data_IF_661026287988
#
_entry.id   IF_661026287988
#
_cell.length_a   1.000
_cell.length_b   1.000
_cell.length_c   1.000
_cell.angle_alpha   90.00
_cell.angle_beta   90.00
_cell.angle_gamma   90.00
#
_symmetry.space_group_name_H-M   'P 1'
#
loop_
_entity.id
_entity.type
_entity.pdbx_description
1 polymer ?
#
# COMPACT_ATOMS: atom_id res chain seq x y z
N UNK A 1 -6.16 -21.22 -15.29
CA UNK A 1 -7.57 -22.30 -15.81
C UNK A 1 -7.97 -22.63 -14.55
N UNK A 2 -7.42 -22.59 -13.35
CA UNK A 2 -7.93 -22.35 -11.94
C UNK A 2 -8.81 -21.15 -11.60
N UNK A 3 -7.95 -20.44 -12.42
CA UNK A 3 -8.27 -18.91 -11.42
C UNK A 3 -9.99 -18.39 -12.52
N UNK A 4 -10.43 -19.27 -13.70
CA UNK A 4 -11.69 -18.73 -14.37
C UNK A 4 -12.86 -19.76 -13.43
N UNK A 5 -12.35 -21.09 -13.23
CA UNK A 5 -13.51 -22.22 -12.07
C UNK A 5 -13.68 -21.16 -10.94
N UNK A 6 -12.51 -21.11 -10.01
CA UNK A 6 -12.69 -20.04 -8.41
C UNK A 6 -13.44 -18.61 -8.94
N UNK A 7 -12.77 -17.96 -9.82
CA UNK A 7 -13.65 -17.15 -10.52
C UNK A 7 -15.22 -16.70 -11.01
N UNK A 8 -15.71 -18.09 -10.87
CA UNK A 8 -17.38 -18.06 -10.68
C UNK A 8 -18.21 -18.23 -9.27
N UNK A 9 -17.13 -18.59 -8.33
CA UNK A 9 -17.55 -19.35 -7.45
C UNK A 9 -17.16 -18.27 -6.65
N UNK A 10 -16.21 -17.18 -6.29
CA UNK A 10 -15.61 -15.96 -5.11
C UNK A 10 -17.13 -15.39 -5.95
N UNK A 11 -17.77 -15.32 -6.84
CA UNK A 11 -18.61 -14.26 -7.34
C UNK A 11 -20.70 -14.18 -6.56
N UNK A 12 -20.55 -14.86 -5.23
CA UNK A 12 -21.90 -14.98 -4.96
C UNK A 12 -21.77 -14.91 -3.50
N UNK A 13 -22.28 -13.91 -3.06
CA UNK A 13 -22.04 -13.79 -1.58
C UNK A 13 -23.42 -13.88 -0.86
N UNK A 14 -23.71 -15.09 -0.01
CA UNK A 14 -25.12 -15.00 0.03
C UNK A 14 -24.78 -16.39 1.79
N UNK A 15 -25.82 -16.87 1.70
CA UNK A 15 -25.74 -18.45 3.03
C UNK A 15 -25.45 -19.28 2.11
N UNK A 16 -24.08 -20.01 2.58
CA UNK A 16 -23.18 -20.78 2.16
C UNK A 16 -24.77 -21.98 2.16
N UNK A 17 -25.60 -22.33 2.60
CA UNK A 17 -26.73 -23.33 2.31
C UNK A 17 -27.62 -22.85 1.52
N UNK A 18 -27.94 -22.11 1.34
CA UNK A 18 -28.10 -21.37 -0.24
C UNK A 18 -27.56 -21.51 -1.32
N UNK A 19 -26.28 -21.45 -1.78
CA UNK A 19 -25.28 -21.72 -2.62
C UNK A 19 -25.36 -23.24 -2.83
N UNK A 20 -24.88 -23.92 -2.00
CA UNK A 20 -24.89 -25.18 -1.56
C UNK A 20 -25.95 -26.20 -2.43
N UNK A 21 -27.21 -25.61 -2.21
CA UNK A 21 -28.65 -25.98 -2.92
C UNK A 21 -29.11 -25.90 -4.23
N UNK A 22 -28.37 -24.25 -5.12
CA UNK A 22 -28.55 -23.92 -5.92
C UNK A 22 -26.99 -24.86 -6.64
N UNK A 23 -26.13 -24.93 -5.99
CA UNK A 23 -24.81 -25.66 -7.53
C UNK A 23 -25.29 -27.20 -7.21
N UNK A 24 -25.77 -27.48 -6.11
CA UNK A 24 -26.27 -29.54 -6.61
C UNK A 24 -27.38 -29.53 -7.71
N UNK A 25 -28.66 -28.67 -7.37
CA UNK A 25 -28.86 -28.28 -8.92
C UNK A 25 -28.45 -28.33 -10.57
N UNK A 26 -26.86 -27.56 -10.10
CA UNK A 26 -26.44 -27.26 -11.53
C UNK A 26 -25.76 -28.55 -11.46
N UNK A 27 -25.00 -29.59 -10.77
CA UNK A 27 -24.26 -30.49 -10.79
C UNK A 27 -25.48 -31.84 -11.32
N UNK A 28 -26.61 -31.70 -10.66
CA UNK A 28 -27.47 -32.50 -10.86
C UNK A 28 -27.27 -32.34 -12.37
N UNK A 29 -27.98 -31.28 -12.89
CA UNK A 29 -28.49 -31.10 -14.24
C UNK A 29 -27.18 -31.32 -15.48
N UNK A 30 -26.08 -31.23 -14.90
CA UNK A 30 -24.53 -31.96 -15.64
C UNK A 30 -24.66 -33.75 -15.68
N UNK A 31 -24.73 -34.29 -14.55
CA UNK A 31 -25.12 -35.17 -14.07
C UNK A 31 -26.47 -35.89 -14.87
N UNK A 32 -27.30 -35.66 -15.40
CA UNK A 32 -28.52 -35.61 -15.64
C UNK A 32 -28.09 -35.78 -17.54
N UNK A 33 -27.40 -34.60 -17.99
CA UNK A 33 -26.88 -34.28 -19.56
C UNK A 33 -25.89 -35.47 -20.35
N UNK A 34 -25.17 -35.87 -18.95
CA UNK A 34 -24.20 -36.46 -19.19
C UNK A 34 -24.56 -38.74 -19.01
N UNK A 35 -25.79 -38.87 -17.98
CA UNK A 35 -26.72 -39.93 -19.03
C UNK A 35 -27.22 -39.71 -19.34
N UNK A 36 -27.55 -39.35 -20.28
CA UNK A 36 -28.76 -38.91 -21.69
C UNK A 36 -28.20 -38.78 -22.94
N UNK A 37 -26.79 -39.12 -22.47
CA UNK A 37 -26.11 -39.07 -23.86
C UNK A 37 -25.73 -40.29 -24.30
N UNK A 38 -26.70 -41.74 -23.69
CA UNK A 38 -25.77 -42.75 -24.35
C UNK A 38 -26.44 -43.18 -25.66
N UNK A 39 -27.49 -42.52 -26.42
CA UNK A 39 -28.71 -42.91 -27.83
C UNK A 39 -28.30 -42.74 -29.38
N UNK A 40 -27.50 -42.17 -29.85
CA UNK A 40 -27.63 -41.83 -30.95
C UNK A 40 -25.97 -41.80 -31.35
N UNK A 41 -25.40 -42.63 -31.91
CA UNK A 41 -23.79 -42.11 -32.35
C UNK A 41 -24.07 -41.85 -33.51
N UNK A 42 -23.79 -40.12 -33.73
CA UNK A 42 -23.87 -39.34 -35.02
C UNK A 42 -22.61 -38.51 -34.96
N UNK A 43 -21.59 -39.06 -35.58
CA UNK A 43 -20.04 -38.45 -35.77
C UNK A 43 -19.46 -36.76 -35.39
N UNK A 44 -18.52 -37.24 -34.48
CA UNK A 44 -18.10 -35.96 -34.29
C UNK A 44 -17.94 -35.79 -32.50
N UNK A 45 -16.55 -36.75 -32.61
CA UNK A 45 -15.79 -36.56 -31.24
C UNK A 45 -15.67 -34.65 -30.79
N UNK A 46 -16.81 -34.14 -30.18
CA UNK A 46 -16.55 -33.09 -29.38
C UNK A 46 -16.83 -33.94 -27.89
N UNK A 47 -16.19 -34.42 -27.53
CA UNK A 47 -16.10 -35.08 -25.56
C UNK A 47 -16.48 -33.95 -25.20
N UNK A 48 -17.45 -33.63 -24.23
CA UNK A 48 -17.22 -33.15 -23.09
C UNK A 48 -16.40 -32.62 -22.36
N UNK A 49 -15.93 -30.78 -22.62
CA UNK A 49 -14.86 -30.55 -22.05
C UNK A 49 -15.02 -30.82 -20.37
N UNK A 50 -13.49 -31.49 -19.86
CA UNK A 50 -13.87 -31.61 -18.38
C UNK A 50 -14.12 -30.66 -17.16
N UNK A 51 -14.21 -29.24 -17.99
CA UNK A 51 -15.08 -27.82 -17.46
C UNK A 51 -16.38 -27.98 -16.86
N UNK A 52 -16.88 -28.76 -17.79
CA UNK A 52 -18.90 -29.52 -17.76
C UNK A 52 -19.08 -30.48 -17.09
N UNK A 53 -17.89 -31.68 -17.04
CA UNK A 53 -18.21 -32.36 -16.23
C UNK A 53 -19.23 -32.03 -14.91
N UNK A 54 -20.06 -33.25 -14.52
CA UNK A 54 -20.28 -33.25 -13.05
C UNK A 54 -19.45 -33.81 -11.88
N UNK A 55 -19.50 -33.17 -10.65
CA UNK A 55 -18.80 -34.09 -9.96
C UNK A 55 -19.74 -35.01 -9.50
N UNK A 56 -18.79 -36.23 -8.72
CA UNK A 56 -19.50 -36.98 -7.77
C UNK A 56 -20.00 -36.56 -6.47
N UNK A 57 -20.87 -37.38 -6.27
CA UNK A 57 -22.12 -36.84 -5.48
C UNK A 57 -21.36 -36.48 -4.44
N UNK A 58 -20.34 -37.61 -3.80
CA UNK A 58 -19.47 -37.80 -2.19
C UNK A 58 -18.46 -36.78 -2.54
N UNK A 59 -17.96 -36.33 -3.54
CA UNK A 59 -16.77 -35.57 -3.81
C UNK A 59 -17.38 -33.93 -3.82
N UNK A 60 -18.68 -33.60 -4.56
CA UNK A 60 -19.32 -32.37 -4.08
C UNK A 60 -19.68 -32.15 -2.70
N UNK A 61 -20.20 -33.24 -1.77
CA UNK A 61 -20.61 -33.42 -0.75
C UNK A 61 -19.30 -32.44 0.39
N UNK A 62 -18.31 -33.61 0.22
CA UNK A 62 -17.12 -33.10 0.68
C UNK A 62 -16.67 -31.78 0.26
N UNK A 63 -16.68 -31.28 -0.82
CA UNK A 63 -16.36 -29.81 -1.05
C UNK A 63 -17.25 -28.60 -0.43
N UNK A 64 -18.59 -28.98 -0.50
CA UNK A 64 -19.33 -28.06 0.26
C UNK A 64 -19.24 -28.05 1.50
N UNK A 65 -19.00 -28.99 2.27
CA UNK A 65 -18.57 -29.18 3.92
C UNK A 65 -17.58 -28.51 4.60
N UNK A 66 -16.49 -28.50 3.54
CA UNK A 66 -15.42 -27.76 3.85
C UNK A 66 -14.85 -26.34 3.62
N UNK A 67 -15.78 -25.88 2.72
CA UNK A 67 -16.17 -24.26 2.46
C UNK A 67 -16.26 -23.84 3.05
N UNK A 68 -15.36 -22.37 3.64
CA UNK A 68 -14.98 -21.59 4.11
C UNK A 68 -15.16 -20.09 3.92
N UNK A 69 -16.03 -19.04 4.18
CA UNK A 69 -16.49 -17.57 3.69
C UNK A 69 -14.63 -17.35 3.85
N UNK A 70 -14.65 -15.90 2.81
CA UNK A 70 -13.16 -15.39 2.51
C UNK A 70 -13.48 -14.57 3.80
N UNK A 71 -12.64 -14.21 4.92
CA UNK A 71 -13.13 -13.64 6.14
C UNK A 71 -12.77 -11.95 6.10
N UNK A 72 -13.65 -10.85 5.86
CA UNK A 72 -13.32 -9.81 5.47
C UNK A 72 -12.81 -8.96 6.74
N UNK A 73 -12.48 -9.66 7.75
CA UNK A 73 -11.44 -8.50 9.00
C UNK A 73 -10.11 -9.12 8.84
N UNK A 74 -9.40 -9.83 7.94
CA UNK A 74 -8.08 -10.18 7.79
C UNK A 74 -7.87 -9.65 6.60
N UNK A 75 -6.72 -9.09 6.40
CA UNK A 75 -6.32 -8.12 5.57
C UNK A 75 -5.55 -9.22 4.10
N UNK A 76 -5.45 -10.11 4.18
CA UNK A 76 -5.17 -11.12 3.56
C UNK A 76 -6.25 -11.95 2.57
N UNK A 77 -7.20 -12.17 3.30
CA UNK A 77 -8.65 -12.70 3.44
C UNK A 77 -9.81 -11.99 2.57
N UNK A 78 -9.54 -10.77 2.87
CA UNK A 78 -10.70 -9.71 2.36
C UNK A 78 -10.81 -9.82 1.03
N UNK A 79 -11.92 -9.98 0.65
CA UNK A 79 -12.02 -10.43 -0.95
C UNK A 79 -12.81 -8.71 -1.18
N UNK A 80 -11.97 -8.31 -2.54
CA UNK A 80 -12.08 -7.30 -2.75
C UNK A 80 -13.35 -6.76 -3.94
N UNK A 81 -13.58 -8.35 -4.15
CA UNK A 81 -15.25 -7.67 -4.82
C UNK A 81 -16.04 -9.08 -4.58
N UNK A 82 -17.73 -8.46 -3.76
CA UNK A 82 -18.83 -9.83 -3.89
C UNK A 82 -19.53 -9.12 -4.85
N UNK A 83 -19.50 -10.26 -5.63
CA UNK A 83 -20.95 -10.35 -6.39
C UNK A 83 -22.12 -11.15 -5.31
N UNK A 84 -23.10 -11.07 -6.21
CA UNK A 84 -23.92 -11.97 -5.40
C UNK A 84 -25.14 -12.81 -6.58
N UNK A 85 -25.41 -14.06 -6.19
CA UNK A 85 -26.32 -14.70 -6.73
C UNK A 85 -27.16 -14.31 -7.56
N UNK A 86 -28.29 -13.40 -7.09
CA UNK A 86 -29.59 -12.94 -7.43
C UNK A 86 -29.59 -11.45 -8.11
N UNK A 87 -28.28 -11.04 -8.45
CA UNK A 87 -27.93 -9.96 -9.72
C UNK A 87 -27.69 -11.20 -10.71
N UNK A 88 -28.89 -10.86 -12.21
CA UNK A 88 -29.03 -10.74 -12.89
C UNK A 88 -27.83 -11.09 -13.99
N UNK A 89 -27.11 -10.17 -14.13
CA UNK A 89 -25.48 -9.67 -14.68
C UNK A 89 -24.36 -9.60 -13.91
N UNK A 90 -23.35 -10.14 -14.02
CA UNK A 90 -22.40 -10.01 -13.26
C UNK A 90 -21.38 -8.68 -14.43
N UNK A 91 -21.42 -7.77 -13.46
CA UNK A 91 -20.57 -6.02 -13.92
C UNK A 91 -19.08 -6.57 -14.25
N UNK A 92 -18.81 -7.62 -15.11
CA UNK A 92 -17.46 -7.72 -15.36
C UNK A 92 -16.58 -6.33 -16.05
N UNK A 93 -17.41 -5.39 -16.90
CA UNK A 93 -16.33 -4.01 -17.39
C UNK A 93 -16.62 -3.37 -16.36
N UNK A 94 -17.09 -3.27 -15.28
CA UNK A 94 -16.97 -2.56 -13.96
C UNK A 94 -15.45 -2.99 -12.76
N UNK A 95 -15.83 -4.06 -12.88
CA UNK A 95 -14.90 -5.51 -12.67
C UNK A 95 -13.26 -4.89 -13.43
N UNK A 96 -13.04 -4.93 -14.19
CA UNK A 96 -11.86 -4.95 -15.40
C UNK A 96 -11.61 -3.28 -14.86
N UNK A 97 -12.38 -3.11 -15.60
CA UNK A 97 -12.03 -0.90 -15.20
C UNK A 97 -11.39 -0.77 -13.88
N UNK A 98 -12.36 -1.20 -12.43
CA UNK A 98 -11.39 -1.43 -11.13
C UNK A 98 -10.16 -1.81 -10.92
N UNK A 99 -9.42 -3.09 -11.62
CA UNK A 99 -8.74 -3.55 -11.30
C UNK A 99 -7.49 -3.22 -12.66
N UNK A 100 -7.97 -3.08 -13.81
CA UNK A 100 -6.91 -2.26 -14.42
C UNK A 100 -6.94 -0.89 -14.73
N UNK A 101 -8.26 -0.15 -14.50
CA UNK A 101 -8.07 1.15 -15.21
C UNK A 101 -8.74 1.03 -16.27
N UNK A 102 -9.87 2.16 -16.95
CA UNK A 102 -9.62 2.12 -18.48
C UNK A 102 -8.76 2.29 -19.42
N UNK A 103 -8.98 1.98 -20.61
CA UNK A 103 -8.07 1.55 -21.51
C UNK A 103 -7.34 3.02 -22.42
N UNK A 104 -8.45 3.84 -22.06
CA UNK A 104 -8.14 5.48 -22.76
C UNK A 104 -6.95 5.62 -21.73
N UNK A 105 -6.50 6.55 -22.55
CA UNK A 105 -5.24 7.15 -22.29
C UNK A 105 -4.99 8.27 -20.96
N UNK A 106 -4.18 7.83 -20.20
CA UNK A 106 -4.27 8.23 -18.75
C UNK A 106 -5.26 7.80 -17.29
N UNK A 107 -6.15 6.83 -17.81
CA UNK A 107 -6.79 6.33 -16.81
C UNK A 107 -6.31 4.72 -16.14
N UNK A 108 -5.23 4.62 -16.62
CA UNK A 108 -4.60 2.70 -16.10
C UNK A 108 -4.39 3.34 -14.48
N UNK A 109 -4.44 1.84 -13.97
CA UNK A 109 -4.65 2.36 -12.12
C UNK A 109 -3.11 2.00 -12.07
N UNK A 110 -2.42 3.21 -11.62
CA UNK A 110 -0.84 2.64 -11.12
C UNK A 110 -1.17 2.07 -10.06
N UNK A 111 -0.53 1.16 -9.70
CA UNK A 111 -0.09 0.08 -8.90
C UNK A 111 1.07 0.65 -8.10
N UNK A 112 0.79 1.68 -6.86
CA UNK A 112 1.72 1.95 -6.06
C UNK A 112 2.84 0.89 -5.55
N UNK A 113 3.71 0.22 -5.34
CA UNK A 113 5.13 -0.33 -4.96
C UNK A 113 4.67 -0.88 -3.81
N UNK A 114 4.54 -2.08 -2.84
CA UNK A 114 4.58 -2.42 -1.45
C UNK A 114 5.85 -1.87 -0.97
N UNK A 115 5.59 -0.98 -0.06
CA UNK A 115 6.82 -0.36 0.61
C UNK A 115 7.85 -1.77 0.81
N UNK A 116 7.52 -3.25 1.18
CA UNK A 116 8.78 -4.35 0.96
C UNK A 116 9.60 -4.28 -0.35
N UNK A 117 8.80 -4.00 -1.12
CA UNK A 117 9.73 -4.49 -2.01
C UNK A 117 10.49 -3.15 -2.96
N UNK A 118 10.79 -1.57 -1.58
CA UNK A 118 11.23 -0.48 -1.72
C UNK A 118 12.31 -0.70 -1.47
N UNK A 119 13.52 -1.04 -2.28
CA UNK A 119 14.68 -1.28 -1.77
C UNK A 119 15.33 0.27 -0.63
N UNK A 120 15.39 0.18 0.36
CA UNK A 120 15.73 1.35 1.48
C UNK A 120 17.04 1.61 1.44
N UNK A 121 17.04 3.01 0.69
CA UNK A 121 18.76 3.39 0.27
C UNK A 121 19.37 3.34 1.66
N UNK A 122 20.87 2.27 1.65
CA UNK A 122 21.51 1.88 2.85
C UNK A 122 21.92 3.69 3.46
N UNK A 123 21.32 4.18 3.88
CA UNK A 123 21.78 4.82 4.95
C UNK A 123 23.35 4.48 5.49
N UNK A 124 24.64 5.59 4.77
CA UNK A 124 25.89 5.06 5.54
C UNK A 124 26.26 4.35 6.38
N UNK A 125 27.12 3.57 7.14
CA UNK A 125 27.65 3.69 8.75
C UNK A 125 27.93 4.28 9.07
N UNK A 126 27.00 4.64 9.89
CA UNK A 126 26.94 5.76 11.25
C UNK A 126 26.30 7.13 10.89
N UNK A 127 25.60 6.76 9.97
CA UNK A 127 24.76 8.32 9.56
C UNK A 127 23.80 8.92 10.60
N UNK A 128 23.21 8.01 12.07
CA UNK A 128 21.99 8.74 12.55
C UNK A 128 22.85 9.02 13.51
N UNK A 129 24.70 8.94 13.71
CA UNK A 129 25.30 9.36 14.74
C UNK A 129 25.69 10.74 14.15
N UNK A 130 26.10 10.86 12.67
CA UNK A 130 26.75 11.71 12.00
C UNK A 130 25.45 12.92 12.35
N UNK A 131 24.36 12.55 11.65
CA UNK A 131 23.10 13.18 12.36
C UNK A 131 22.17 14.26 13.52
N UNK A 132 22.64 13.02 14.67
CA UNK A 132 22.36 13.75 15.51
C UNK A 132 23.14 14.16 16.34
N UNK A 133 24.89 14.55 16.07
CA UNK A 133 25.86 15.47 16.13
C UNK A 133 25.78 16.58 14.83
N UNK A 134 25.76 16.38 13.83
CA UNK A 134 25.51 17.48 13.18
C UNK A 134 24.46 18.51 13.63
N UNK A 135 23.11 18.21 13.78
CA UNK A 135 22.02 18.88 14.48
C UNK A 135 22.16 19.78 15.62
N UNK A 136 23.10 18.59 16.93
CA UNK A 136 23.49 19.19 17.87
C UNK A 136 24.47 20.64 17.68
N UNK A 137 24.80 20.66 16.39
CA UNK A 137 26.22 21.56 16.87
C UNK A 137 25.59 22.52 15.79
N UNK A 138 24.66 22.51 15.41
CA UNK A 138 24.05 23.78 14.48
C UNK A 138 23.33 24.68 16.00
N UNK A 139 22.06 23.53 16.67
CA UNK A 139 21.51 23.93 17.97
C UNK A 139 22.30 25.08 18.72
N UNK A 140 23.55 24.19 19.18
CA UNK A 140 24.72 25.14 20.13
C UNK A 140 24.77 26.65 19.59
N UNK A 141 25.15 26.62 18.26
CA UNK A 141 25.38 28.03 17.51
C UNK A 141 24.52 29.11 17.68
N UNK A 142 22.98 28.35 17.41
CA UNK A 142 21.89 29.24 17.75
C UNK A 142 21.40 29.72 19.25
N UNK A 143 22.09 28.52 19.85
CA UNK A 143 21.51 29.46 21.83
C UNK A 143 23.24 29.79 22.17
N UNK A 144 24.12 29.54 21.64
CA UNK A 144 25.42 30.66 21.76
C UNK A 144 24.95 32.24 21.12
N UNK A 145 24.79 32.13 20.41
CA UNK A 145 24.04 33.58 19.55
C UNK A 145 23.26 34.20 20.53
N UNK A 146 21.96 33.01 21.09
CA UNK A 146 20.95 33.68 21.87
C UNK A 146 21.40 34.62 23.11
N UNK A 147 22.50 33.51 23.21
CA UNK A 147 22.98 34.33 24.90
C UNK A 147 23.51 35.76 24.76
N UNK A 148 24.50 35.95 23.77
CA UNK A 148 24.88 37.54 23.21
C UNK A 148 23.80 38.19 23.16
N UNK A 149 22.54 37.77 22.39
CA UNK A 149 21.64 38.74 22.23
C UNK A 149 20.23 38.56 23.50
N UNK A 150 19.92 38.57 24.47
CA UNK A 150 19.04 38.17 25.29
C UNK A 150 17.65 39.02 24.90
N UNK A 151 16.85 38.37 24.75
CA UNK A 151 15.65 38.91 24.36
C UNK A 151 15.37 39.74 22.95
N UNK A 152 16.09 39.57 22.26
CA UNK A 152 15.85 40.21 21.40
C UNK A 152 15.41 39.15 20.11
N UNK A 153 14.16 39.71 19.75
CA UNK A 153 13.43 38.65 18.13
C UNK A 153 14.06 39.13 17.09
N UNK A 154 14.23 37.82 16.00
CA UNK A 154 14.94 37.97 14.74
C UNK A 154 16.03 37.99 15.07
N UNK A 155 17.18 38.08 13.97
CA UNK A 155 18.58 37.86 13.70
C UNK A 155 18.85 36.80 12.67
N UNK A 156 20.30 36.99 12.38
CA UNK A 156 20.53 35.97 11.32
C UNK A 156 22.19 35.11 12.27
N UNK A 157 21.98 33.91 12.27
CA UNK A 157 23.02 33.13 12.82
C UNK A 157 23.69 32.63 11.49
N UNK A 158 24.77 32.52 11.68
CA UNK A 158 25.99 31.91 10.54
C UNK A 158 26.55 30.64 11.35
N UNK A 159 25.67 29.68 10.63
CA UNK A 159 26.44 28.43 10.73
C UNK A 159 27.18 27.73 10.11
N UNK A 160 27.84 28.82 9.54
CA UNK A 160 28.95 28.56 8.59
C UNK A 160 28.98 27.66 7.38
N UNK A 161 30.13 27.37 6.55
CA UNK A 161 29.92 27.02 5.11
C UNK A 161 29.75 25.59 4.90
N UNK A 162 29.01 25.29 3.87
CA UNK A 162 28.14 23.78 3.34
C UNK A 162 29.57 22.95 2.86
N UNK A 163 29.21 21.50 2.32
CA UNK A 163 30.34 21.35 1.50
C UNK A 163 30.58 21.74 0.09
N UNK A 164 30.04 22.67 -0.45
CA UNK A 164 29.92 23.55 -1.88
C UNK A 164 31.00 24.97 -1.55
N UNK A 165 31.21 25.17 -0.05
CA UNK A 165 31.80 26.55 0.27
C UNK A 165 30.67 27.88 0.83
N UNK A 166 29.20 27.21 0.55
CA UNK A 166 27.81 28.73 0.49
C UNK A 166 28.28 28.40 2.11
N UNK A 167 27.36 29.86 2.43
CA UNK A 167 27.44 30.16 4.01
C UNK A 167 25.99 29.90 4.41
N UNK A 168 25.96 29.12 5.22
CA UNK A 168 24.55 28.64 6.19
C UNK A 168 24.27 29.46 7.03
N UNK A 169 23.34 30.18 6.28
CA UNK A 169 22.57 31.51 7.73
C UNK A 169 21.38 30.81 8.54
N UNK A 170 20.77 30.59 9.34
CA UNK A 170 19.45 30.35 9.78
C UNK A 170 18.84 31.89 10.56
N UNK A 171 17.80 32.19 9.48
CA UNK A 171 16.90 33.56 10.08
C UNK A 171 15.76 33.16 11.24
N UNK A 172 16.34 33.50 12.51
CA UNK A 172 15.53 33.85 13.87
C UNK A 172 13.94 34.79 13.43
N UNK A 173 13.20 33.70 13.90
CA UNK A 173 11.34 34.60 13.78
C UNK A 173 11.95 35.79 14.85
N UNK A 174 10.69 36.48 14.77
CA UNK A 174 10.66 37.97 15.37
C UNK A 174 10.49 37.43 16.48
N UNK A 175 9.82 36.43 17.41
CA UNK A 175 9.54 35.82 18.41
C UNK A 175 10.78 35.18 18.94
N UNK A 176 11.04 35.40 20.16
CA UNK A 176 12.37 34.99 20.93
C UNK A 176 12.15 33.08 20.56
N UNK A 177 13.20 31.87 20.18
CA UNK A 177 12.94 30.22 20.08
C UNK A 177 13.88 30.04 21.21
N UNK A 178 12.88 29.76 22.35
CA UNK A 178 13.78 29.18 23.40
C UNK A 178 13.93 27.44 22.90
N UNK A 179 14.95 26.83 23.55
CA UNK A 179 15.76 25.62 23.93
C UNK A 179 14.26 24.26 23.43
N UNK A 180 13.53 25.13 24.32
CA UNK A 180 12.96 23.53 24.30
C UNK A 180 11.81 23.43 22.54
N UNK A 181 11.46 24.47 21.83
CA UNK A 181 10.95 24.67 20.66
C UNK A 181 11.75 24.06 19.27
N UNK A 182 13.50 24.78 19.95
CA UNK A 182 14.60 24.25 19.07
C UNK A 182 14.88 22.18 19.36
N UNK A 183 14.60 21.97 20.41
CA UNK A 183 14.32 20.52 20.85
C UNK A 183 13.75 19.87 19.86
N UNK A 184 12.54 20.18 20.01
CA UNK A 184 11.38 20.30 19.05
C UNK A 184 11.30 19.83 17.78
N UNK A 185 11.89 20.97 17.14
CA UNK A 185 12.35 21.28 15.53
C UNK A 185 13.31 19.43 15.47
N UNK A 186 14.27 20.09 16.26
CA UNK A 186 15.17 18.78 15.92
C UNK A 186 14.66 17.20 15.86
N UNK A 187 14.17 16.65 17.01
CA UNK A 187 13.42 15.18 16.87
C UNK A 187 12.27 14.82 16.14
N UNK A 188 11.74 16.45 15.22
CA UNK A 188 10.81 16.00 13.63
C UNK A 188 11.80 16.13 12.87
N UNK A 189 12.57 16.49 12.85
CA UNK A 189 13.67 16.90 11.55
C UNK A 189 14.19 14.83 11.56
N UNK A 190 14.90 14.47 12.59
CA UNK A 190 15.22 13.11 13.13
C UNK A 190 14.62 11.96 12.86
N UNK A 191 13.35 12.16 13.07
CA UNK A 191 12.08 11.26 12.57
C UNK A 191 11.85 11.38 11.13
N UNK A 192 12.21 12.69 10.77
CA UNK A 192 12.20 12.72 8.90
C UNK A 192 13.43 11.97 7.97
N UNK A 193 14.01 12.38 8.68
CA UNK A 193 15.55 11.56 8.11
C UNK A 193 15.41 10.23 8.63
N UNK A 194 14.97 9.10 9.20
CA UNK A 194 15.11 7.85 9.18
C UNK A 194 14.12 7.05 8.04
N UNK A 195 13.14 7.79 7.43
CA UNK A 195 12.74 7.42 6.39
C UNK A 195 13.05 7.83 4.80
N UNK A 196 13.73 9.19 4.86
CA UNK A 196 14.21 9.74 3.79
C UNK A 196 15.77 10.37 4.13
N UNK A 197 16.59 9.23 4.25
CA UNK A 197 17.90 9.64 4.78
C UNK A 197 18.61 10.65 3.47
N UNK A 198 19.58 11.16 4.15
CA UNK A 198 20.46 12.36 2.96
C UNK A 198 21.99 12.21 3.31
N UNK A 199 22.78 12.34 2.35
CA UNK A 199 24.59 11.92 2.52
C UNK A 199 24.30 12.72 3.68
N UNK A 200 26.05 12.53 4.48
CA UNK A 200 26.27 13.01 5.64
C UNK A 200 26.73 14.69 5.59
N UNK A 201 27.21 14.87 4.44
CA UNK A 201 27.87 16.42 3.83
C UNK A 201 26.14 17.10 3.62
N UNK A 202 24.91 16.67 3.15
CA UNK A 202 24.11 17.37 2.78
C UNK A 202 23.17 17.44 4.40
N UNK A 203 23.63 16.95 5.57
CA UNK A 203 22.82 17.00 6.60
C UNK A 203 22.29 18.38 7.34
N UNK A 204 23.82 18.90 7.60
CA UNK A 204 23.32 20.38 7.81
C UNK A 204 23.03 21.66 6.96
N UNK A 205 22.96 21.53 5.31
CA UNK A 205 22.18 22.34 4.28
C UNK A 205 21.07 21.73 4.87
N UNK A 206 20.24 20.83 4.65
CA UNK A 206 19.37 20.52 5.00
C UNK A 206 18.66 20.57 5.95
N UNK A 207 19.24 20.87 7.29
CA UNK A 207 18.53 21.15 8.61
C UNK A 207 18.30 22.91 8.70
N UNK A 208 19.37 23.64 8.16
CA UNK A 208 19.35 24.61 8.14
C UNK A 208 18.21 25.46 7.76
N UNK A 209 17.84 24.58 6.10
CA UNK A 209 16.54 24.89 5.16
C UNK A 209 15.65 24.50 6.17
N UNK A 210 15.36 23.07 6.62
CA UNK A 210 14.25 23.07 7.78
C UNK A 210 13.98 23.67 8.84
N UNK A 211 15.09 24.41 9.52
CA UNK A 211 14.70 25.27 10.27
C UNK A 211 14.21 26.47 9.88
N UNK A 212 14.69 26.99 8.51
CA UNK A 212 14.06 28.52 8.09
C UNK A 212 12.77 28.22 7.64
N UNK A 213 12.38 27.22 7.14
CA UNK A 213 10.99 26.74 6.33
C UNK A 213 10.26 26.40 7.81
N UNK A 214 10.79 26.34 8.83
CA UNK A 214 9.49 26.05 10.20
C UNK A 214 9.30 27.05 11.09
N UNK A 215 10.38 28.37 10.46
CA UNK A 215 10.36 29.86 11.18
C UNK A 215 9.44 30.63 10.87
N UNK A 216 9.14 30.53 9.12
CA UNK A 216 8.42 31.30 8.43
C UNK A 216 6.70 30.76 8.41
N UNK A 217 6.94 29.33 8.77
CA UNK A 217 5.41 28.57 9.21
C UNK A 217 5.05 29.19 10.01
#
# INVERSE_FOLDING_TARGET
MWLYWMGEIILKGGDISYFARQRLEVNEARLERQNVSPSEPLGGEEGIKEEDKAYEKENWENLVFRYEEPNPMVRWDSPLFTVVWEDEKVPGDAIWDAIIGDDSEGKRKIVKPNAATVAKVHSSEGFLYELDKTTQVVLNRILEWSKDHPGEGGGEVSIGENSKGEELVVELPGNPVGLPTLQRLRRQFISLQRTNAVSVERIKETFVRYLNDSFEA
#
